data_IF_993480365901
#
_entry.id   IF_993480365901
#
_cell.length_a   1.000
_cell.length_b   1.000
_cell.length_c   1.000
_cell.angle_alpha   90.00
_cell.angle_beta   90.00
_cell.angle_gamma   90.00
#
_symmetry.space_group_name_H-M   'P 1'
#
loop_
_entity.id
_entity.type
_entity.pdbx_description
1 polymer ?
#
# COMPACT_ATOMS: atom_id res chain seq x y z
N UNK A 1 -14.30 10.97 -6.06
CA UNK A 1 -14.49 11.68 -7.31
C UNK A 1 -15.60 10.91 -8.53
N UNK A 2 -16.83 11.68 -8.15
CA UNK A 2 -18.07 11.17 -9.06
C UNK A 2 -17.68 11.54 -10.41
N UNK A 3 -16.35 12.27 -10.97
CA UNK A 3 -16.43 12.41 -12.74
C UNK A 3 -15.68 11.09 -13.28
N UNK A 4 -14.97 10.34 -12.48
CA UNK A 4 -14.17 9.07 -13.00
C UNK A 4 -15.07 7.63 -13.32
N UNK A 5 -14.75 7.88 -14.74
CA UNK A 5 -15.47 6.85 -15.10
C UNK A 5 -14.65 4.98 -15.00
N UNK A 6 -14.86 4.34 -14.19
CA UNK A 6 -14.39 2.48 -13.86
C UNK A 6 -14.39 2.65 -12.29
N UNK A 7 -13.59 1.56 -12.30
CA UNK A 7 -13.61 1.53 -10.82
C UNK A 7 -12.12 1.95 -10.40
N UNK A 8 -11.67 2.30 -9.06
CA UNK A 8 -11.18 2.77 -8.12
C UNK A 8 -9.58 2.11 -8.23
N UNK A 9 -9.80 0.83 -9.02
CA UNK A 9 -8.46 0.85 -8.93
C UNK A 9 -7.90 0.88 -10.75
N UNK A 10 -9.00 1.26 -11.55
CA UNK A 10 -8.04 1.51 -12.76
C UNK A 10 -7.41 2.73 -12.84
N UNK A 11 -6.93 3.61 -11.67
CA UNK A 11 -6.60 4.49 -11.36
C UNK A 11 -5.36 4.79 -10.51
N UNK A 12 -5.63 3.21 -9.77
CA UNK A 12 -4.62 3.27 -8.90
C UNK A 12 -3.22 2.99 -9.19
N UNK A 13 -2.14 3.48 -8.58
CA UNK A 13 -0.63 2.95 -9.07
C UNK A 13 -0.21 1.67 -8.81
N UNK A 14 0.42 0.90 -9.16
CA UNK A 14 1.21 -0.39 -8.58
C UNK A 14 1.31 -0.65 -7.41
N UNK A 15 1.31 0.27 -6.42
CA UNK A 15 1.99 0.16 -5.19
C UNK A 15 0.37 0.14 -4.38
N UNK A 16 -0.63 1.14 -4.77
CA UNK A 16 -1.66 1.27 -4.06
C UNK A 16 -2.61 -0.17 -4.68
N UNK A 17 -2.72 -0.34 -5.98
CA UNK A 17 -3.10 -2.10 -6.19
C UNK A 17 -2.29 -3.24 -5.21
N UNK A 18 -0.75 -3.16 -4.75
CA UNK A 18 -0.18 -3.90 -4.19
C UNK A 18 -1.36 -4.27 -2.53
N UNK A 19 -1.07 -2.77 -2.18
CA UNK A 19 -1.87 -2.88 -0.57
C UNK A 19 -3.43 -2.96 -0.78
N UNK A 20 -4.16 -2.80 -1.77
CA UNK A 20 -5.10 -3.09 -1.96
C UNK A 20 -5.72 -4.52 -1.93
N UNK A 21 -4.78 -5.49 -2.87
CA UNK A 21 -5.10 -6.95 -2.80
C UNK A 21 -4.45 -7.28 -1.27
N UNK A 22 -3.48 -6.95 -0.73
CA UNK A 22 -3.24 -7.12 0.66
C UNK A 22 -4.10 -6.96 1.96
N UNK A 23 -4.86 -5.87 1.25
CA UNK A 23 -5.90 -5.70 2.29
C UNK A 23 -7.30 -6.61 2.03
N UNK A 24 -7.35 -7.20 0.89
CA UNK A 24 -8.60 -7.81 0.58
C UNK A 24 -8.38 -9.31 1.08
N UNK A 25 -6.84 -9.95 1.21
CA UNK A 25 -6.42 -11.40 1.28
C UNK A 25 -6.91 -11.15 3.26
N UNK A 26 -6.19 -10.01 3.57
CA UNK A 26 -5.86 -9.97 5.37
C UNK A 26 -7.31 -9.73 5.72
N UNK A 27 -8.78 -8.95 5.17
CA UNK A 27 -9.79 -8.72 5.35
C UNK A 27 -10.70 -10.18 5.39
N UNK A 28 -10.48 -11.09 4.17
CA UNK A 28 -11.05 -12.34 4.36
C UNK A 28 -10.34 -13.36 5.44
N UNK A 29 -9.02 -13.20 5.62
CA UNK A 29 -8.93 -14.04 6.96
C UNK A 29 -9.29 -13.55 8.41
N UNK A 30 -9.71 -12.25 8.43
CA UNK A 30 -10.33 -11.88 9.82
C UNK A 30 -11.73 -11.87 9.52
N UNK A 31 -12.35 -12.15 8.28
CA UNK A 31 -13.62 -12.63 8.06
C UNK A 31 -13.93 -14.15 8.73
N UNK A 32 -13.31 -14.88 8.05
CA UNK A 32 -12.98 -15.79 8.62
C UNK A 32 -12.86 -16.15 10.16
N UNK A 33 -11.97 -15.11 10.94
CA UNK A 33 -11.80 -15.40 12.30
C UNK A 33 -12.95 -14.55 13.05
N UNK A 34 -14.19 -13.67 13.12
CA UNK A 34 -15.40 -13.45 12.95
C UNK A 34 -15.26 -12.28 13.71
N UNK A 35 -13.95 -11.74 13.44
CA UNK A 35 -13.54 -10.28 13.92
C UNK A 35 -14.82 -9.55 12.70
N UNK A 36 -15.32 -8.44 14.28
CA UNK A 36 -16.63 -7.60 13.71
C UNK A 36 -15.94 -6.43 13.01
N UNK A 37 -16.94 -6.04 12.05
CA UNK A 37 -16.46 -4.82 10.96
C UNK A 37 -15.79 -3.85 11.07
N UNK A 38 -16.17 -3.14 12.35
CA UNK A 38 -15.80 -2.15 12.96
C UNK A 38 -14.44 -2.52 13.20
N UNK A 39 -13.75 -3.22 13.98
CA UNK A 39 -12.55 -3.98 14.34
C UNK A 39 -11.92 -3.69 12.96
N UNK A 40 -12.34 -4.59 11.92
CA UNK A 40 -11.51 -4.90 10.81
C UNK A 40 -11.43 -3.67 10.02
N UNK A 41 -12.49 -2.86 10.08
CA UNK A 41 -11.63 -1.20 9.20
C UNK A 41 -10.77 -0.63 10.51
N UNK A 42 -10.37 -0.49 11.31
CA UNK A 42 -9.27 -0.11 12.65
C UNK A 42 -7.60 -0.97 11.89
N UNK A 43 -7.90 -2.29 11.72
CA UNK A 43 -6.75 -3.71 11.62
C UNK A 43 -6.39 -2.43 10.09
N UNK A 44 -7.41 -2.92 9.00
CA UNK A 44 -7.10 -2.79 7.41
C UNK A 44 -6.40 -1.24 7.37
N UNK A 45 -6.89 -0.37 8.27
CA UNK A 45 -6.51 1.09 8.30
C UNK A 45 -5.03 1.38 8.66
N UNK A 46 -5.08 0.53 9.56
CA UNK A 46 -3.47 0.48 10.62
C UNK A 46 -2.56 -0.10 9.14
N UNK A 47 -2.80 -1.48 8.94
CA UNK A 47 -2.21 -1.97 7.93
C UNK A 47 -2.12 -1.11 6.21
N UNK A 48 -2.54 -0.48 5.98
CA UNK A 48 -2.64 0.09 4.25
C UNK A 48 -1.42 1.60 4.92
N UNK A 49 -1.88 1.90 6.02
CA UNK A 49 -0.77 3.10 6.45
C UNK A 49 0.68 2.74 6.74
N UNK A 50 0.74 1.73 6.91
CA UNK A 50 1.96 0.96 7.43
C UNK A 50 2.76 0.89 5.64
N UNK A 51 2.05 -0.37 5.08
CA UNK A 51 2.27 -0.90 3.99
C UNK A 51 2.98 0.55 2.73
N UNK A 52 1.61 1.66 3.28
CA UNK A 52 2.42 3.12 2.23
C UNK A 52 3.71 4.00 2.62
N UNK A 53 4.18 3.69 3.85
CA UNK A 53 5.21 3.65 4.62
C UNK A 53 5.91 3.40 4.43
N UNK A 54 6.38 2.09 4.41
CA UNK A 54 7.20 0.84 4.21
C UNK A 54 7.68 1.64 2.82
N UNK A 55 6.53 1.16 1.42
CA UNK A 55 7.14 1.15 0.36
C UNK A 55 7.87 2.81 -0.26
N UNK A 56 7.31 3.71 0.40
CA UNK A 56 7.58 4.99 0.13
C UNK A 56 9.02 5.09 0.85
N UNK A 57 9.55 4.51 2.05
CA UNK A 57 10.72 4.61 2.31
C UNK A 57 11.69 3.94 1.22
N UNK A 58 11.35 2.44 1.05
CA UNK A 58 12.18 1.58 0.15
C UNK A 58 12.35 2.52 -1.37
N UNK A 59 11.62 3.29 -1.81
CA UNK A 59 11.85 4.12 -3.00
C UNK A 59 12.76 5.05 -2.19
N UNK A 60 12.53 5.73 -1.40
CA UNK A 60 13.24 6.96 -1.02
C UNK A 60 14.31 6.78 -0.17
N UNK A 61 15.21 5.46 -0.28
CA UNK A 61 16.18 4.45 -0.03
C UNK A 61 16.85 4.19 -1.39
N UNK A 62 16.27 3.88 -2.09
CA UNK A 62 16.97 3.74 -3.31
C UNK A 62 17.34 4.64 -4.15
N UNK A 63 16.44 6.18 -4.43
CA UNK A 63 17.08 7.28 -4.92
C UNK A 63 18.20 7.47 -4.23
N UNK A 64 18.54 7.17 -2.66
CA UNK A 64 19.57 7.30 -1.76
C UNK A 64 20.50 6.98 -2.88
N UNK A 65 20.70 5.39 -2.55
CA UNK A 65 21.49 4.56 -3.05
C UNK A 65 22.08 4.60 -4.74
N UNK A 66 21.37 4.96 -5.57
CA UNK A 66 21.45 5.93 -7.05
C UNK A 66 22.28 6.50 -6.93
N UNK A 67 21.95 8.10 -6.46
CA UNK A 67 22.94 9.35 -6.08
C UNK A 67 24.74 8.97 -5.52
N UNK A 68 24.06 7.70 -4.27
CA UNK A 68 25.68 7.61 -3.72
C UNK A 68 26.17 6.38 -4.82
N UNK A 69 26.07 5.95 -5.93
CA UNK A 69 26.52 5.01 -6.89
C UNK A 69 26.99 6.30 -7.98
N UNK A 70 26.57 7.27 -8.39
CA UNK A 70 26.74 8.23 -9.31
C UNK A 70 27.56 9.19 -8.63
N UNK A 71 27.54 9.34 -7.71
CA UNK A 71 29.25 10.37 -6.83
C UNK A 71 29.84 9.54 -6.73
N UNK A 72 30.10 8.45 -6.78
CA UNK A 72 31.20 7.79 -6.80
C UNK A 72 32.03 7.11 -7.76
N UNK A 73 30.81 7.84 -9.28
CA UNK A 73 32.13 7.27 -10.20
C UNK A 73 32.47 8.80 -10.91
N UNK A 74 32.42 9.33 -10.57
CA UNK A 74 33.17 10.61 -10.89
C UNK A 74 34.39 10.84 -9.98
#
# INVERSE_FOLDING_TARGET
>A
NPTLKGNMRDYASLNELLVLANMESYNAMLISKGIEQKERMIELRALARLQLASLEKLYSKNLVNVKESAEKNV
#
